data_IF_180068416081
#
_entry.id   IF_180068416081
#
_cell.length_a   1.000
_cell.length_b   1.000
_cell.length_c   1.000
_cell.angle_alpha   90.00
_cell.angle_beta   90.00
_cell.angle_gamma   90.00
#
_symmetry.space_group_name_H-M   'P 1'
#
loop_
_entity.id
_entity.type
_entity.pdbx_description
1 polymer ?
#
# COMPACT_ATOMS: atom_id res chain seq x y z
N UNK A 1 -21.44 -9.57 -0.57
CA UNK A 1 -20.31 -10.64 -0.31
C UNK A 1 -19.65 -11.12 -1.40
N UNK A 2 -18.43 -10.91 -1.64
CA UNK A 2 -17.48 -12.46 -2.48
C UNK A 2 -16.73 -11.63 -3.13
N UNK A 3 -15.39 -11.71 -2.69
CA UNK A 3 -14.19 -11.58 -3.99
C UNK A 3 -13.29 -12.41 -3.28
N UNK A 4 -13.30 -13.44 -2.82
CA UNK A 4 -12.11 -14.59 -2.37
C UNK A 4 -11.34 -15.04 -3.65
N UNK A 5 -10.26 -13.69 -4.26
CA UNK A 5 -9.51 -14.12 -4.57
C UNK A 5 -8.93 -15.03 -4.80
N UNK A 6 -9.08 -16.39 -5.05
CA UNK A 6 -7.96 -17.66 -4.60
C UNK A 6 -6.76 -17.26 -5.76
N UNK A 7 -5.75 -16.62 -5.41
CA UNK A 7 -4.54 -16.68 -6.34
C UNK A 7 -3.80 -18.41 -6.33
N UNK A 8 -3.24 -18.66 -7.47
CA UNK A 8 -2.79 -20.20 -7.39
C UNK A 8 -0.93 -19.85 -7.94
N UNK A 9 -0.56 -20.50 -6.87
CA UNK A 9 1.05 -20.25 -6.65
C UNK A 9 1.50 -21.60 -7.16
N UNK A 10 2.61 -21.36 -7.79
CA UNK A 10 3.16 -22.58 -8.49
C UNK A 10 4.94 -22.82 -8.06
N UNK A 11 4.77 -23.57 -6.90
CA UNK A 11 6.31 -22.97 -6.48
C UNK A 11 7.16 -24.35 -7.41
N UNK A 12 8.25 -24.09 -7.76
CA UNK A 12 9.10 -24.77 -8.10
C UNK A 12 10.96 -24.91 -7.20
N UNK A 13 10.45 -26.11 -6.78
CA UNK A 13 12.04 -26.33 -6.52
C UNK A 13 12.91 -27.48 -6.48
N UNK A 14 13.72 -28.14 -5.76
CA UNK A 14 14.47 -29.32 -6.43
C UNK A 14 13.43 -30.18 -5.49
N UNK A 15 13.43 -31.36 -6.70
CA UNK A 15 13.22 -33.16 -6.25
C UNK A 15 13.39 -33.53 -4.70
N UNK A 16 15.13 -32.74 -4.54
CA UNK A 16 15.05 -33.75 -3.12
C UNK A 16 14.48 -32.97 -2.17
N UNK A 17 14.06 -31.24 -2.04
CA UNK A 17 13.07 -30.48 -1.35
C UNK A 17 11.47 -30.73 -1.06
N UNK A 18 11.62 -31.52 -2.70
CA UNK A 18 9.72 -31.88 -2.63
C UNK A 18 9.73 -33.33 -1.67
N UNK A 19 10.39 -34.26 -2.23
CA UNK A 19 10.57 -35.33 -1.23
C UNK A 19 10.81 -35.14 0.20
N UNK A 20 11.55 -34.11 1.10
CA UNK A 20 11.28 -33.80 2.22
C UNK A 20 10.26 -33.28 2.92
N UNK A 21 9.85 -32.28 2.08
CA UNK A 21 8.49 -31.80 2.43
C UNK A 21 7.18 -32.45 2.42
N UNK A 22 7.20 -33.10 1.42
CA UNK A 22 5.97 -34.62 1.38
C UNK A 22 6.32 -35.36 2.22
N UNK A 23 7.57 -36.02 3.02
CA UNK A 23 7.41 -36.86 4.29
C UNK A 23 6.89 -35.96 5.22
N UNK A 24 7.60 -34.74 5.36
CA UNK A 24 7.11 -34.16 6.78
C UNK A 24 5.40 -33.55 6.63
N UNK A 25 4.89 -33.90 5.29
CA UNK A 25 3.58 -33.69 5.46
C UNK A 25 2.68 -34.88 6.08
N UNK A 26 3.38 -35.74 5.35
CA UNK A 26 2.65 -37.12 5.85
C UNK A 26 2.78 -38.08 7.05
N UNK A 27 4.31 -37.09 7.73
CA UNK A 27 4.60 -37.39 9.15
C UNK A 27 3.81 -36.74 10.04
N UNK A 28 3.29 -35.20 9.83
CA UNK A 28 1.95 -34.49 10.48
C UNK A 28 1.05 -34.94 9.96
N UNK A 29 0.87 -35.73 9.05
CA UNK A 29 -1.05 -35.92 9.00
C UNK A 29 -1.95 -34.89 7.71
N UNK A 30 -0.89 -34.13 7.69
CA UNK A 30 -1.63 -32.96 6.46
C UNK A 30 -1.27 -33.13 4.90
N UNK A 31 -1.91 -32.61 3.82
CA UNK A 31 -1.46 -31.97 2.78
C UNK A 31 0.04 -31.43 2.56
N UNK A 32 0.35 -31.74 1.67
CA UNK A 32 2.11 -31.33 1.38
C UNK A 32 1.59 -29.25 0.95
N UNK A 33 0.74 -29.13 0.76
CA UNK A 33 0.42 -27.48 0.20
C UNK A 33 -0.17 -26.85 2.65
N UNK A 34 -0.53 -27.69 2.91
CA UNK A 34 -0.85 -27.38 4.61
C UNK A 34 0.58 -27.53 5.24
N UNK A 35 1.24 -28.14 4.92
CA UNK A 35 2.63 -28.11 5.49
C UNK A 35 3.36 -26.73 4.66
N UNK A 36 3.14 -26.53 3.74
CA UNK A 36 4.02 -25.38 2.85
C UNK A 36 3.48 -23.83 3.98
N UNK A 37 1.79 -24.02 3.79
CA UNK A 37 1.84 -22.82 4.81
C UNK A 37 1.66 -22.61 6.19
N UNK A 38 1.91 -24.00 6.93
CA UNK A 38 2.68 -23.83 8.35
C UNK A 38 3.65 -23.43 8.44
N UNK A 39 4.67 -23.96 7.70
CA UNK A 39 6.15 -23.63 7.42
C UNK A 39 6.04 -21.97 7.43
N UNK A 40 5.78 -21.15 6.39
CA UNK A 40 5.51 -20.37 5.95
C UNK A 40 5.21 -19.13 7.11
N UNK A 41 3.78 -19.39 7.75
CA UNK A 41 3.38 -19.32 8.48
C UNK A 41 4.66 -19.12 10.16
N UNK A 42 5.04 -20.33 10.42
CA UNK A 42 5.93 -20.53 11.61
C UNK A 42 7.30 -20.00 10.65
N UNK A 43 7.80 -20.14 9.75
CA UNK A 43 8.68 -19.11 9.35
C UNK A 43 9.13 -17.29 9.10
N UNK A 44 7.97 -16.80 9.57
CA UNK A 44 7.57 -15.60 9.70
C UNK A 44 7.92 -15.04 11.50
N UNK A 45 8.67 -15.07 11.82
CA UNK A 45 9.02 -14.78 13.32
C UNK A 45 7.87 -13.76 13.53
N UNK A 46 7.15 -14.09 14.90
CA UNK A 46 6.31 -12.71 14.94
C UNK A 46 7.15 -11.80 16.10
N UNK A 47 8.15 -11.35 15.43
CA UNK A 47 9.02 -10.20 15.90
C UNK A 47 10.22 -9.84 14.53
N UNK A 48 9.76 -10.55 13.63
CA UNK A 48 10.42 -10.33 12.04
C UNK A 48 11.41 -8.94 11.78
N UNK A 49 11.85 -9.08 11.70
CA UNK A 49 12.90 -7.85 11.02
C UNK A 49 11.68 -7.11 9.81
N UNK A 50 10.97 -7.72 9.37
CA UNK A 50 10.48 -7.50 8.43
C UNK A 50 9.04 -6.80 9.26
N UNK A 51 8.59 -7.03 10.30
CA UNK A 51 7.33 -6.77 11.08
C UNK A 51 7.70 -5.77 11.49
N UNK A 52 8.97 -5.09 12.06
CA UNK A 52 9.84 -3.49 12.21
C UNK A 52 9.81 -2.63 11.56
N UNK A 53 10.51 -2.98 10.25
CA UNK A 53 10.48 -2.64 8.71
C UNK A 53 9.20 -2.13 8.56
N UNK A 54 8.27 -2.96 8.42
CA UNK A 54 6.82 -2.24 7.79
C UNK A 54 6.41 -1.14 9.00
N UNK A 55 6.41 -1.31 10.47
CA UNK A 55 5.72 -0.77 11.07
C UNK A 55 6.77 0.97 11.20
N UNK A 56 8.05 0.57 10.88
CA UNK A 56 8.84 1.69 10.54
C UNK A 56 8.03 2.70 8.92
N UNK A 57 7.89 1.84 8.42
CA UNK A 57 7.43 2.25 6.58
C UNK A 57 6.38 2.79 6.93
N UNK A 58 5.44 2.05 7.87
CA UNK A 58 4.56 2.81 8.22
C UNK A 58 4.15 4.15 8.84
N UNK A 59 4.51 4.63 9.58
CA UNK A 59 4.87 5.37 10.44
C UNK A 59 5.88 6.46 9.52
N UNK A 60 6.65 7.02 8.49
CA UNK A 60 7.13 7.43 7.81
C UNK A 60 5.97 7.73 6.59
N UNK A 61 5.30 6.55 5.71
CA UNK A 61 3.99 7.35 5.43
C UNK A 61 3.42 8.16 5.77
N UNK A 62 2.52 7.76 7.35
CA UNK A 62 1.91 8.26 7.88
C UNK A 62 2.06 10.03 7.72
N UNK A 63 3.67 10.20 7.90
CA UNK A 63 3.82 11.37 7.96
C UNK A 63 3.97 12.11 6.99
N UNK A 64 4.46 11.25 5.93
CA UNK A 64 4.60 11.84 4.34
C UNK A 64 3.16 11.83 3.99
N UNK A 65 1.86 11.05 4.17
CA UNK A 65 0.80 11.52 4.07
C UNK A 65 0.22 12.28 4.85
N UNK A 66 0.64 12.94 5.46
CA UNK A 66 -0.15 13.91 6.41
C UNK A 66 1.00 15.16 5.77
N UNK A 67 1.72 15.04 5.21
CA UNK A 67 2.53 16.47 4.65
C UNK A 67 2.08 16.97 3.61
N UNK A 68 2.12 15.42 2.32
CA UNK A 68 1.02 15.57 1.49
C UNK A 68 -0.41 16.11 1.56
N UNK A 69 -1.55 15.61 2.78
CA UNK A 69 -2.72 16.34 2.96
C UNK A 69 -2.13 18.09 3.14
N UNK A 70 -1.71 18.41 3.76
CA UNK A 70 -1.95 19.74 4.23
C UNK A 70 -1.19 20.72 2.77
N UNK A 71 -0.22 19.88 1.80
CA UNK A 71 0.33 20.82 0.90
C UNK A 71 -1.33 20.46 -0.52
N UNK A 72 -2.26 19.39 -0.42
CA UNK A 72 -3.28 19.45 -1.59
C UNK A 72 -3.99 19.78 -0.89
N UNK A 73 -4.55 20.11 0.29
CA UNK A 73 -5.70 21.21 1.29
C UNK A 73 -5.50 22.73 1.19
N UNK A 74 -4.02 22.92 1.11
CA UNK A 74 -3.18 24.51 0.32
C UNK A 74 -3.47 24.49 -1.11
N UNK A 75 -3.66 23.62 -1.93
CA UNK A 75 -3.66 23.77 -3.81
C UNK A 75 -5.05 24.21 -3.65
N UNK A 76 -6.04 23.24 -3.48
CA UNK A 76 -7.34 23.34 -3.07
C UNK A 76 -7.86 24.92 -2.90
N UNK A 77 -7.29 25.12 -2.07
CA UNK A 77 -7.68 26.27 -1.16
C UNK A 77 -7.26 27.28 -2.51
N UNK A 78 -6.13 27.44 -2.97
CA UNK A 78 -5.64 28.51 -3.97
C UNK A 78 -6.43 28.63 -5.22
N UNK A 79 -6.64 26.84 -5.38
CA UNK A 79 -7.53 26.74 -6.98
C UNK A 79 -8.88 27.53 -6.87
N UNK A 80 -9.69 26.82 -5.79
CA UNK A 80 -11.03 27.71 -5.48
C UNK A 80 -10.58 28.91 -5.13
N UNK A 81 -10.12 29.51 -4.93
CA UNK A 81 -9.96 31.33 -4.94
C UNK A 81 -9.90 31.49 -6.25
N UNK A 82 -8.39 30.90 -7.08
CA UNK A 82 -8.79 31.91 -8.98
C UNK A 82 -10.06 31.11 -9.23
N UNK A 83 -10.75 29.90 -8.79
CA UNK A 83 -12.21 29.57 -9.83
C UNK A 83 -12.95 31.01 -9.52
N UNK A 84 -13.30 31.27 -7.99
CA UNK A 84 -13.81 32.12 -7.44
C UNK A 84 -13.60 33.77 -8.36
N UNK A 85 -12.97 34.28 -8.61
CA UNK A 85 -12.36 35.30 -9.30
C UNK A 85 -12.21 35.24 -10.61
N UNK A 86 -11.88 33.82 -11.03
CA UNK A 86 -12.89 33.57 -12.64
C UNK A 86 -14.31 34.02 -12.81
N UNK A 87 -15.12 33.67 -11.71
CA UNK A 87 -16.63 33.83 -11.41
C UNK A 87 -16.78 35.42 -11.29
N UNK A 88 -16.04 35.58 -10.51
CA UNK A 88 -16.41 37.06 -10.15
C UNK A 88 -15.98 38.32 -11.19
N UNK A 89 -15.71 37.70 -11.78
CA UNK A 89 -14.87 38.50 -13.71
C UNK A 89 -13.38 39.46 -13.20
N UNK A 90 -12.42 39.00 -12.26
CA UNK A 90 -11.46 40.12 -11.83
C UNK A 90 -10.32 39.13 -12.71
N UNK A 91 -9.51 39.77 -13.09
CA UNK A 91 -8.29 39.50 -13.65
C UNK A 91 -7.89 38.31 -13.55
N UNK A 92 -7.74 36.82 -13.95
CA UNK A 92 -7.24 35.27 -13.40
C UNK A 92 -5.85 35.52 -14.88
N UNK A 93 -4.58 35.06 -14.41
CA UNK A 93 -3.60 34.62 -14.99
C UNK A 93 -3.91 33.00 -15.45
N UNK A 94 -4.25 32.90 -16.38
CA UNK A 94 -4.57 31.60 -17.29
C UNK A 94 -3.17 30.45 -17.35
N UNK A 95 -1.95 31.19 -16.51
CA UNK A 95 -0.93 30.25 -16.59
C UNK A 95 -0.95 29.49 -15.18
N UNK A 96 -1.04 30.77 -14.33
CA UNK A 96 -0.87 30.39 -12.96
C UNK A 96 -2.37 29.51 -12.34
N UNK A 97 -3.32 29.93 -13.02
CA UNK A 97 -4.27 28.56 -12.97
C UNK A 97 -3.88 27.00 -13.65
N UNK A 98 -3.50 27.11 -14.75
CA UNK A 98 -3.00 25.75 -15.71
C UNK A 98 -2.00 25.12 -14.61
N UNK A 99 -1.28 25.91 -13.78
CA UNK A 99 -0.02 25.27 -12.53
C UNK A 99 -0.97 24.75 -11.81
N UNK A 100 -1.74 25.52 -10.90
CA UNK A 100 -2.48 24.77 -9.64
C UNK A 100 -3.08 23.77 -10.22
N UNK A 101 -3.92 23.56 -11.40
CA UNK A 101 -4.87 22.56 -11.88
C UNK A 101 -3.42 21.43 -11.70
N UNK A 102 -2.39 21.48 -12.83
CA UNK A 102 -1.33 19.85 -12.44
C UNK A 102 -1.07 20.00 -11.27
N UNK A 103 -0.38 20.52 -10.55
CA UNK A 103 -0.27 21.24 -9.11
C UNK A 103 -1.33 20.22 -8.26
N UNK A 104 -2.60 20.55 -8.28
CA UNK A 104 -3.63 19.84 -7.33
C UNK A 104 -3.64 17.99 -8.14
N UNK A 105 -3.65 17.98 -9.37
CA UNK A 105 -3.70 16.69 -9.82
C UNK A 105 -2.39 15.94 -8.64
N UNK A 106 -1.28 16.33 -8.82
CA UNK A 106 -0.04 15.33 -8.77
C UNK A 106 -0.01 15.60 -6.96
N UNK A 107 -0.55 16.64 -6.34
CA UNK A 107 -0.63 16.79 -5.23
C UNK A 107 -1.73 15.42 -4.47
N UNK A 108 -3.25 14.88 -5.15
CA UNK A 108 -3.79 14.20 -5.13
C UNK A 108 -3.84 12.72 -5.42
N UNK A 109 -2.92 12.55 -6.58
CA UNK A 109 -1.90 11.69 -6.87
C UNK A 109 -1.05 11.29 -6.12
N UNK A 110 -0.22 11.63 -5.08
CA UNK A 110 0.69 11.26 -4.10
C UNK A 110 -0.13 10.95 -2.73
N UNK A 111 -0.83 12.19 -2.33
CA UNK A 111 -1.89 11.36 -1.21
C UNK A 111 -2.22 10.49 -1.31
N UNK A 112 -3.06 10.16 -2.79
CA UNK A 112 -3.79 8.43 -2.65
C UNK A 112 -2.25 7.28 -2.93
N UNK A 113 -1.57 7.61 -3.25
CA UNK A 113 -0.31 6.78 -3.05
C UNK A 113 -0.19 6.24 -1.83
N UNK A 114 0.41 7.56 -0.81
CA UNK A 114 0.65 7.40 0.55
C UNK A 114 -0.58 6.49 1.37
N UNK A 115 -1.52 7.09 1.18
CA UNK A 115 -2.39 6.56 1.74
C UNK A 115 -2.94 4.73 0.93
N UNK A 116 -2.49 4.45 -0.09
CA UNK A 116 -3.06 3.11 -0.42
C UNK A 116 -1.71 2.43 0.01
N UNK A 117 -0.45 3.17 -0.15
CA UNK A 117 0.55 1.72 0.52
C UNK A 117 -0.05 1.49 2.20
N UNK A 118 0.13 2.61 3.24
CA UNK A 118 -0.38 2.58 4.15
C UNK A 118 -1.12 1.38 4.61
N UNK A 119 -2.56 1.42 4.07
CA UNK A 119 -3.98 0.71 3.88
C UNK A 119 -3.20 -1.04 3.52
N UNK A 120 -2.20 -0.84 2.66
CA UNK A 120 -1.73 -2.03 2.72
C UNK A 120 -0.69 -2.98 3.88
N UNK A 121 0.52 -1.80 4.08
CA UNK A 121 0.85 -1.96 5.45
C UNK A 121 0.16 -2.67 6.45
N UNK A 122 -0.43 -1.93 6.86
CA UNK A 122 -1.74 -2.01 8.17
C UNK A 122 -2.47 -3.87 7.89
N UNK A 123 -3.02 -3.70 6.61
CA UNK A 123 -3.25 -5.11 6.11
C UNK A 123 -2.41 -6.25 6.53
N UNK A 124 -0.90 -6.04 6.36
CA UNK A 124 0.03 -7.00 6.39
C UNK A 124 0.13 -7.32 8.10
N UNK A 125 0.48 -6.31 8.56
CA UNK A 125 0.62 -6.09 10.64
C UNK A 125 -0.95 -6.55 11.12
N UNK A 126 -2.00 -6.92 10.41
CA UNK A 126 -3.40 -6.73 11.06
C UNK A 126 -4.04 -5.76 11.45
N UNK A 127 -3.92 -4.76 11.53
CA UNK A 127 -4.29 -3.14 12.26
C UNK A 127 -5.44 -2.80 11.15
#
# INVERSE_FOLDING_TARGET
MTDDSRATYTLRASRSFLDRLKRAADDAGHSMNAEIINRLENSLPADSKLEAFLRDEAEELWHLGRDAKQDYERITKDLERQKNSLVSGEPVDGMLLGQLIVEHRWAAERLSDYERRLRRIKRVLGE
#
